data_IF_240871708216
#
_entry.id   IF_240871708216
#
_cell.length_a   1.000
_cell.length_b   1.000
_cell.length_c   1.000
_cell.angle_alpha   90.00
_cell.angle_beta   90.00
_cell.angle_gamma   90.00
#
_symmetry.space_group_name_H-M   'P 1'
#
loop_
_entity.id
_entity.type
_entity.pdbx_description
1 polymer ?
#
# COMPACT_ATOMS: atom_id res chain seq x y z
N UNK A 1 -16.19 -5.31 10.02
CA UNK A 1 -15.54 -5.46 11.37
C UNK A 1 -14.08 -5.80 10.86
N UNK A 2 -14.08 -6.93 10.92
CA UNK A 2 -12.77 -7.73 10.46
C UNK A 2 -11.96 -7.70 9.36
N UNK A 3 -12.82 -7.26 8.19
CA UNK A 3 -12.60 -6.48 6.96
C UNK A 3 -11.61 -4.99 7.55
N UNK A 4 -12.43 -4.90 7.91
CA UNK A 4 -11.54 -3.18 8.52
C UNK A 4 -10.80 -2.92 9.16
N UNK A 5 -10.26 -3.84 10.48
CA UNK A 5 -8.85 -3.99 10.90
C UNK A 5 -8.05 -4.49 10.31
N UNK A 6 -8.23 -5.45 9.34
CA UNK A 6 -7.10 -6.33 8.46
C UNK A 6 -7.00 -5.01 7.72
N UNK A 7 -7.41 -4.47 6.40
CA UNK A 7 -6.86 -3.41 6.04
C UNK A 7 -5.97 -2.53 6.22
N UNK A 8 -6.67 -1.79 7.56
CA UNK A 8 -6.10 -0.80 8.37
C UNK A 8 -5.02 -0.96 8.97
N UNK A 9 -5.24 -2.30 9.55
CA UNK A 9 -4.24 -2.91 10.33
C UNK A 9 -3.04 -2.55 9.46
N UNK A 10 -3.03 -3.60 8.21
CA UNK A 10 -1.57 -3.89 7.04
C UNK A 10 -1.07 -2.83 6.72
N UNK A 11 -2.27 -1.62 6.32
CA UNK A 11 -1.79 -0.34 5.87
C UNK A 11 -0.67 0.44 7.35
N UNK A 12 -0.93 0.38 8.35
CA UNK A 12 0.02 0.82 9.00
C UNK A 12 0.68 -0.31 9.65
N UNK A 13 0.16 -1.41 10.47
CA UNK A 13 1.40 -2.26 10.76
C UNK A 13 2.40 -3.09 10.06
N UNK A 14 2.28 -3.32 8.74
CA UNK A 14 3.10 -4.32 8.21
C UNK A 14 4.21 -3.44 7.92
N UNK A 15 4.15 -2.05 7.63
CA UNK A 15 5.70 -1.17 7.31
C UNK A 15 6.19 -0.55 8.42
N UNK A 16 5.14 -0.84 9.36
CA UNK A 16 6.13 -0.60 10.80
C UNK A 16 6.98 -2.17 11.59
N UNK A 17 6.18 -3.41 11.24
CA UNK A 17 7.30 -4.28 11.30
C UNK A 17 8.63 -4.45 10.26
N UNK A 18 8.05 -4.22 9.07
CA UNK A 18 9.59 -4.55 8.32
C UNK A 18 10.02 -3.14 8.71
N UNK A 19 10.22 -2.24 9.05
CA UNK A 19 10.97 -0.92 9.02
C UNK A 19 11.76 -1.19 10.62
N UNK A 20 11.24 -1.91 11.21
CA UNK A 20 11.66 -2.60 12.76
C UNK A 20 12.00 -3.83 12.40
N UNK A 21 12.54 -4.48 11.79
CA UNK A 21 12.96 -5.87 11.69
C UNK A 21 14.17 -5.33 10.82
N UNK A 22 13.81 -5.21 9.68
CA UNK A 22 15.25 -4.77 8.54
C UNK A 22 15.55 -3.51 8.24
N UNK A 23 14.85 -2.43 8.93
CA UNK A 23 15.79 -1.25 8.97
C UNK A 23 15.41 -0.72 10.19
N UNK A 24 16.35 -1.36 11.22
CA UNK A 24 16.18 -0.87 13.06
C UNK A 24 17.03 0.40 13.34
N UNK A 25 18.46 0.77 12.46
CA UNK A 25 18.67 1.47 12.71
C UNK A 25 18.35 3.20 12.56
N UNK A 26 17.60 2.74 11.78
CA UNK A 26 16.56 4.38 10.72
C UNK A 26 14.90 3.75 10.99
N UNK A 27 14.43 2.89 11.50
CA UNK A 27 13.27 2.51 11.43
C UNK A 27 12.10 3.51 11.27
N UNK A 28 12.64 4.62 12.02
CA UNK A 28 11.34 5.60 11.94
C UNK A 28 11.19 6.35 10.43
N UNK A 29 12.29 6.35 9.43
CA UNK A 29 12.41 7.32 8.55
C UNK A 29 12.17 6.35 7.31
N UNK A 30 12.24 5.21 7.94
CA UNK A 30 12.27 3.62 6.80
C UNK A 30 10.31 3.10 6.75
N UNK A 31 10.19 4.16 7.87
CA UNK A 31 8.89 3.67 8.46
C UNK A 31 7.72 5.28 7.81
N UNK A 32 7.94 5.72 8.11
CA UNK A 32 7.47 7.37 7.49
C UNK A 32 7.43 7.31 5.85
N UNK A 33 8.71 7.04 5.06
CA UNK A 33 8.57 6.59 3.74
C UNK A 33 7.50 5.86 3.44
N UNK A 34 7.45 4.34 3.89
CA UNK A 34 6.97 3.76 3.80
C UNK A 34 5.59 3.91 3.87
N UNK A 35 4.88 4.74 4.64
CA UNK A 35 3.57 5.32 4.85
C UNK A 35 2.89 6.27 3.75
N UNK A 36 4.20 6.84 3.22
CA UNK A 36 3.86 7.73 2.12
C UNK A 36 2.99 7.25 0.80
N UNK A 37 3.16 5.87 1.22
CA UNK A 37 3.01 4.83 -0.08
C UNK A 37 1.37 5.12 -0.04
N UNK A 38 0.39 5.23 0.92
CA UNK A 38 -0.90 5.24 0.79
C UNK A 38 -1.46 6.68 0.14
N UNK A 39 -0.32 7.30 -0.55
CA UNK A 39 -0.49 8.38 -1.53
C UNK A 39 -1.65 8.35 -2.62
N UNK A 40 -0.96 7.14 -2.93
CA UNK A 40 -1.84 6.47 -4.23
C UNK A 40 -3.28 6.68 -4.02
N UNK A 41 -4.06 6.39 -3.49
CA UNK A 41 -5.38 6.21 -2.66
C UNK A 41 -5.73 7.25 -3.11
N UNK A 42 -5.32 8.95 -3.40
CA UNK A 42 -5.52 9.83 -4.26
C UNK A 42 -6.50 10.04 -5.49
N UNK A 43 -5.81 8.82 -6.58
CA UNK A 43 -6.58 8.08 -7.19
C UNK A 43 -8.20 7.63 -7.11
N UNK A 44 -8.43 7.67 -6.04
CA UNK A 44 -10.02 7.42 -5.43
C UNK A 44 -10.52 8.65 -5.69
N UNK A 45 -10.12 9.67 -5.63
CA UNK A 45 -10.84 11.27 -6.18
C UNK A 45 -11.53 10.95 -7.50
N UNK A 46 -10.93 10.20 -8.48
CA UNK A 46 -11.29 9.86 -9.77
C UNK A 46 -12.68 8.86 -10.29
N UNK A 47 -13.11 8.32 -9.05
CA UNK A 47 -14.12 6.92 -8.79
C UNK A 47 -15.17 7.71 -8.56
N UNK A 48 -16.41 7.46 -9.47
CA UNK A 48 -17.98 7.71 -9.11
C UNK A 48 -18.41 6.42 -8.51
N UNK A 49 -19.16 6.64 -7.47
CA UNK A 49 -19.18 7.14 -6.28
C UNK A 49 -17.96 7.53 -5.84
N UNK A 50 -16.85 8.49 -5.47
CA UNK A 50 -15.52 8.58 -4.62
C UNK A 50 -15.65 7.62 -3.71
N UNK A 51 -16.67 7.14 -2.68
CA UNK A 51 -16.29 6.05 -1.58
C UNK A 51 -17.63 5.05 -2.28
N UNK A 52 -17.12 3.81 -2.06
CA UNK A 52 -18.06 2.86 -2.04
C UNK A 52 -17.36 1.60 -1.75
N UNK A 53 -18.08 1.23 -0.12
CA UNK A 53 -17.62 -0.25 0.96
C UNK A 53 -17.84 -1.21 0.04
N UNK A 54 -18.29 -1.16 -0.81
CA UNK A 54 -18.44 -2.76 -1.69
C UNK A 54 -17.32 -2.31 -2.96
N UNK A 55 -16.49 -1.54 -3.16
CA UNK A 55 -15.60 -1.65 -4.84
C UNK A 55 -14.48 -2.09 -4.13
N UNK A 56 -13.88 -2.97 -4.77
CA UNK A 56 -12.57 -3.72 -5.18
C UNK A 56 -11.74 -2.63 -5.50
N UNK A 57 -10.40 -1.87 -4.81
CA UNK A 57 -9.61 -0.84 -5.60
C UNK A 57 -8.48 -1.39 -6.83
N UNK A 58 -8.34 -2.86 -6.79
CA UNK A 58 -7.44 -3.26 -6.94
C UNK A 58 -8.04 -3.81 -8.69
N UNK A 59 -7.36 -2.92 -9.78
CA UNK A 59 -7.52 -2.75 -10.80
C UNK A 59 -8.85 -2.18 -11.75
N UNK A 60 -9.49 -1.28 -10.30
CA UNK A 60 -10.08 -0.32 -10.98
C UNK A 60 -9.65 1.06 -10.48
N UNK A 61 -8.69 1.76 -10.08
CA UNK A 61 -8.34 3.00 -9.83
C UNK A 61 -7.00 2.92 -10.63
N UNK A 62 -6.66 3.75 -11.58
CA UNK A 62 -5.66 4.40 -11.75
C UNK A 62 -4.09 3.57 -11.88
N UNK A 63 -3.78 4.16 -10.39
CA UNK A 63 -2.20 3.40 -9.56
C UNK A 63 -2.44 2.24 -8.65
N UNK A 64 -3.97 1.60 -8.92
CA UNK A 64 -4.07 0.16 -8.47
C UNK A 64 -3.98 -0.59 -9.56
N UNK A 65 -3.93 -0.39 -11.35
CA UNK A 65 -3.89 -1.18 -11.78
C UNK A 65 -2.47 -2.31 -11.78
N UNK A 66 -2.90 -3.07 -12.87
CA UNK A 66 -1.79 -4.06 -12.48
C UNK A 66 -0.22 -4.00 -13.35
N UNK A 67 -0.47 -3.12 -13.99
CA UNK A 67 0.43 -2.30 -14.75
C UNK A 67 1.34 -1.08 -13.46
N UNK A 68 0.30 -0.28 -12.79
CA UNK A 68 1.11 0.20 -11.48
C UNK A 68 2.04 -0.96 -10.64
N UNK A 69 0.98 -1.69 -10.54
CA UNK A 69 1.51 -3.06 -9.01
C UNK A 69 3.10 -2.99 -10.40
N UNK A 70 3.16 -3.86 -11.13
CA UNK A 70 4.27 -4.11 -11.80
C UNK A 70 5.42 -3.23 -11.83
N UNK A 71 5.18 -1.80 -11.87
CA UNK A 71 5.93 -1.21 -11.51
C UNK A 71 6.59 -1.05 -9.90
N UNK A 72 6.01 -0.94 -9.35
CA UNK A 72 6.07 -1.16 -7.95
C UNK A 72 7.36 -1.95 -7.75
N UNK A 73 6.67 -2.92 -7.88
CA UNK A 73 7.71 -4.67 -7.78
C UNK A 73 8.95 -4.34 -8.45
N UNK A 74 9.17 -3.31 -9.60
CA UNK A 74 10.56 -3.15 -10.01
C UNK A 74 11.53 -1.99 -9.56
N UNK A 75 10.80 -1.33 -8.55
CA UNK A 75 11.01 -0.57 -7.67
C UNK A 75 11.73 -1.09 -6.70
N UNK A 76 11.59 -2.38 -6.24
CA UNK A 76 12.09 -3.32 -4.63
C UNK A 76 13.52 -3.37 -5.29
N UNK A 77 13.83 -3.77 -6.94
CA UNK A 77 14.89 -3.79 -7.69
C UNK A 77 16.30 -3.11 -7.17
N UNK A 78 16.17 -1.14 -7.63
CA UNK A 78 17.18 -0.53 -6.87
C UNK A 78 17.02 -0.19 -5.66
N UNK A 79 18.79 -0.08 -5.10
CA UNK A 79 18.69 0.20 -3.73
C UNK A 79 18.30 1.92 -3.47
N UNK A 80 18.25 2.35 -4.01
CA UNK A 80 17.36 4.01 -4.04
C UNK A 80 16.24 4.15 -3.73
N UNK A 81 15.17 3.21 -4.77
CA UNK A 81 13.81 3.15 -4.89
C UNK A 81 13.39 2.11 -3.70
N UNK A 82 14.06 0.94 -3.44
CA UNK A 82 13.48 -0.08 -3.01
C UNK A 82 12.82 0.24 -1.40
N UNK A 83 12.59 1.56 -1.04
CA UNK A 83 12.15 1.87 0.32
C UNK A 83 10.75 2.14 0.12
N UNK A 84 10.44 2.99 -1.23
CA UNK A 84 9.34 3.60 -1.65
C UNK A 84 8.92 2.39 -2.31
N UNK A 85 9.48 1.32 -3.57
CA UNK A 85 8.69 0.17 -3.64
C UNK A 85 8.08 -0.86 -3.12
N UNK A 86 8.84 -0.68 -1.54
CA UNK A 86 8.29 -1.38 -0.10
C UNK A 86 6.92 -0.72 0.21
N UNK A 87 6.92 0.58 0.56
CA UNK A 87 5.59 1.31 0.71
C UNK A 87 4.54 0.83 -0.11
N UNK A 88 4.48 1.08 -1.49
CA UNK A 88 3.62 0.89 -2.54
C UNK A 88 3.38 -0.42 -2.80
N UNK A 89 3.62 -1.47 -2.45
CA UNK A 89 4.07 -2.75 -2.82
C UNK A 89 2.79 -3.58 -1.44
N UNK A 90 3.21 -2.89 -0.10
CA UNK A 90 2.77 -3.18 1.18
C UNK A 90 1.51 -2.66 1.31
N UNK A 91 0.98 -1.31 0.72
CA UNK A 91 -0.03 -0.56 0.35
C UNK A 91 -1.18 -1.53 -1.03
N UNK A 92 -0.53 -1.49 -1.91
CA UNK A 92 -1.23 -2.85 -2.33
C UNK A 92 -1.81 -4.02 -1.93
N UNK A 93 -1.12 -4.89 -1.31
CA UNK A 93 -0.87 -5.92 -0.71
C UNK A 93 -2.19 -5.21 0.01
N UNK A 94 -2.09 -4.71 1.27
CA UNK A 94 -3.82 -4.11 2.34
C UNK A 94 -4.70 -3.89 1.08
N UNK A 95 -4.73 -3.39 0.40
CA UNK A 95 -5.98 -3.38 -0.62
C UNK A 95 -6.43 -4.67 -0.66
N UNK A 96 -5.43 -5.94 -1.52
CA UNK A 96 -6.34 -6.84 -1.55
C UNK A 96 -6.80 -7.81 -0.71
N UNK A 97 -6.01 -7.83 0.64
CA UNK A 97 -6.61 -8.06 1.57
C UNK A 97 -8.00 -7.32 1.99
N UNK A 98 -8.57 -5.86 1.71
CA UNK A 98 -9.74 -5.81 1.70
C UNK A 98 -10.26 -6.41 0.84
N UNK A 99 -10.21 -6.84 -0.18
CA UNK A 99 -11.00 -6.99 -1.82
C UNK A 99 -10.91 -8.78 -1.61
N UNK A 100 -10.72 -9.53 -0.62
CA UNK A 100 -10.34 -10.54 -0.06
C UNK A 100 -11.85 -11.03 0.61
N UNK A 101 -12.05 -9.98 1.90
CA UNK A 101 -12.66 -9.75 3.41
C UNK A 101 -13.83 -9.11 2.74
N UNK A 102 -14.27 -8.97 1.81
CA UNK A 102 -15.88 -8.01 1.16
C UNK A 102 -16.61 -9.39 0.73
#
# INVERSE_FOLDING_TARGET
MLQTIAHYGCHFLLPLAVALVFYKSNWKYAYFIMILGMLIDLDHLLATPIFDPNRCSINFHPLHTYYAMGVYVLLLIPKTTRLIGLGLVIHIFSDVVDCSLM
#
